data_IF_735295826236
#
_entry.id   IF_735295826236
#
_cell.length_a   1.000
_cell.length_b   1.000
_cell.length_c   1.000
_cell.angle_alpha   90.00
_cell.angle_beta   90.00
_cell.angle_gamma   90.00
#
_symmetry.space_group_name_H-M   'P 1'
#
loop_
_entity.id
_entity.type
_entity.pdbx_description
1 polymer ?
#
# COMPACT_ATOMS: atom_id res chain seq x y z
N UNK A 1 -19.03 5.49 2.52
CA UNK A 1 -18.74 6.56 3.43
C UNK A 1 -17.07 7.12 2.83
N UNK A 2 -16.35 6.60 2.97
CA UNK A 2 -14.88 6.68 2.95
C UNK A 2 -14.75 7.27 1.45
N UNK A 3 -14.92 6.53 0.84
CA UNK A 3 -15.14 7.14 -0.97
C UNK A 3 -15.61 8.29 -1.25
N UNK A 4 -16.89 8.72 -0.45
CA UNK A 4 -17.60 10.18 -0.91
C UNK A 4 -16.67 10.79 0.06
N UNK A 5 -16.02 10.90 1.02
CA UNK A 5 -15.20 11.86 1.57
C UNK A 5 -13.80 12.13 0.58
N UNK A 6 -13.31 10.95 0.64
CA UNK A 6 -11.55 10.98 -0.33
C UNK A 6 -12.67 11.54 -1.68
N UNK A 7 -13.70 11.84 -2.44
CA UNK A 7 -13.78 12.90 -3.57
C UNK A 7 -13.97 13.74 -3.52
N UNK A 8 -14.17 14.47 -2.43
CA UNK A 8 -14.39 15.60 -2.18
C UNK A 8 -13.51 16.53 -1.91
N UNK A 9 -12.21 16.19 -1.81
CA UNK A 9 -10.82 16.72 -1.88
C UNK A 9 -10.33 16.55 -3.24
N UNK A 10 -10.30 17.78 -3.63
CA UNK A 10 -9.48 18.14 -4.79
C UNK A 10 -8.35 17.43 -5.03
N UNK A 11 -6.96 17.88 -3.88
CA UNK A 11 -5.96 17.39 -4.34
C UNK A 11 -5.98 15.71 -3.42
N UNK A 12 -5.28 14.75 -4.02
CA UNK A 12 -5.88 13.19 -3.38
C UNK A 12 -4.28 13.17 -2.70
N UNK A 13 -3.23 13.33 -2.99
CA UNK A 13 -1.92 13.03 -2.59
C UNK A 13 -1.51 13.31 -1.72
N UNK A 14 -2.20 14.79 -0.94
CA UNK A 14 -1.82 14.99 0.74
C UNK A 14 -2.40 13.67 1.62
N UNK A 15 -3.88 13.26 0.76
CA UNK A 15 -4.57 11.95 1.57
C UNK A 15 -3.67 10.79 1.38
N UNK A 16 -3.11 10.65 0.67
CA UNK A 16 -2.33 9.30 0.05
C UNK A 16 -0.69 9.19 0.95
N UNK A 17 -0.02 10.74 1.25
CA UNK A 17 0.76 11.00 1.85
C UNK A 17 0.54 10.33 3.61
N UNK A 18 -0.57 11.15 3.86
CA UNK A 18 -0.75 10.87 5.16
C UNK A 18 -1.31 9.21 5.60
N UNK A 19 -1.90 8.97 4.69
CA UNK A 19 -2.14 7.40 4.76
C UNK A 19 -1.19 6.73 5.01
N UNK A 20 0.12 6.90 3.92
CA UNK A 20 1.04 6.02 3.92
C UNK A 20 2.11 6.21 5.17
N UNK A 21 1.85 7.25 5.84
CA UNK A 21 2.49 7.45 7.18
C UNK A 21 2.12 6.54 8.39
N UNK A 22 0.68 6.31 7.77
CA UNK A 22 0.70 5.74 9.54
C UNK A 22 0.60 4.03 8.96
N UNK A 23 0.68 3.81 7.37
CA UNK A 23 1.26 2.53 6.87
C UNK A 23 3.17 2.44 7.26
N UNK A 24 3.66 3.60 7.22
CA UNK A 24 4.92 3.60 7.72
C UNK A 24 4.95 3.11 9.38
N UNK A 25 4.60 4.02 10.01
CA UNK A 25 3.94 3.47 11.54
C UNK A 25 3.65 2.06 11.72
N UNK A 26 2.96 1.13 11.26
CA UNK A 26 2.46 0.13 11.64
C UNK A 26 3.79 -0.96 11.32
N UNK A 27 4.80 -0.83 10.26
CA UNK A 27 5.85 -1.37 9.60
C UNK A 27 6.88 -0.83 10.75
N UNK A 28 6.76 0.54 11.38
CA UNK A 28 8.27 0.52 12.37
C UNK A 28 7.45 -0.20 13.50
N UNK A 29 6.30 -0.59 13.77
CA UNK A 29 5.44 -1.34 14.96
C UNK A 29 6.40 -2.63 14.79
N UNK A 30 6.28 -3.13 13.69
CA UNK A 30 6.88 -4.72 13.45
C UNK A 30 8.40 -5.24 13.76
N UNK A 31 9.23 -3.55 12.88
CA UNK A 31 10.26 -3.65 13.38
C UNK A 31 10.59 -3.46 14.79
N UNK A 32 10.37 -2.78 15.60
CA UNK A 32 9.87 -2.42 17.06
C UNK A 32 10.30 -3.77 18.01
N UNK A 33 8.72 -4.28 17.47
CA UNK A 33 8.24 -5.27 18.54
C UNK A 33 9.68 -7.00 18.28
N UNK A 34 10.00 -6.87 17.11
CA UNK A 34 10.87 -7.56 16.94
C UNK A 34 12.46 -7.65 17.32
N UNK A 35 12.37 -6.20 17.20
CA UNK A 35 14.11 -5.94 18.10
C UNK A 35 14.01 -6.35 19.41
N UNK A 36 13.22 -5.69 19.81
CA UNK A 36 13.21 -5.43 21.49
C UNK A 36 11.59 -6.22 22.18
N UNK A 37 11.02 -6.62 21.80
CA UNK A 37 10.25 -7.85 22.47
C UNK A 37 10.14 -9.16 22.28
N UNK A 38 11.42 -9.65 22.09
CA UNK A 38 11.86 -11.45 21.61
C UNK A 38 11.77 -11.76 23.09
N UNK A 39 11.92 -11.18 24.15
CA UNK A 39 12.01 -12.27 25.63
C UNK A 39 10.09 -11.98 26.09
N UNK A 40 9.53 -11.57 25.04
CA UNK A 40 8.02 -11.61 25.68
C UNK A 40 6.93 -12.25 24.48
N UNK A 41 7.06 -13.20 24.49
CA UNK A 41 6.35 -13.35 23.30
C UNK A 41 4.58 -13.35 22.93
N UNK A 42 3.97 -12.89 24.30
CA UNK A 42 2.43 -12.48 24.07
C UNK A 42 2.31 -11.01 23.86
N UNK A 43 3.05 -10.45 24.39
CA UNK A 43 3.87 -8.65 23.90
C UNK A 43 3.83 -8.55 22.36
N UNK A 44 4.67 -9.27 21.98
CA UNK A 44 5.56 -9.34 20.55
C UNK A 44 4.56 -9.85 19.46
N UNK A 45 3.72 -10.42 20.04
CA UNK A 45 2.40 -10.76 19.06
C UNK A 45 1.40 -10.06 19.45
N UNK A 46 1.30 -9.39 20.13
CA UNK A 46 0.12 -8.38 20.37
C UNK A 46 0.91 -7.13 19.44
N UNK A 47 1.68 -6.38 19.49
CA UNK A 47 2.56 -5.29 18.52
C UNK A 47 2.36 -6.13 17.42
N UNK A 48 2.65 -7.25 17.21
CA UNK A 48 2.81 -7.67 15.85
C UNK A 48 1.53 -7.34 14.82
N UNK A 49 0.45 -7.75 15.96
CA UNK A 49 -1.28 -8.15 15.14
C UNK A 49 -1.23 -6.34 15.01
N UNK A 50 -1.24 -5.76 16.17
CA UNK A 50 -1.71 -4.38 15.87
C UNK A 50 -0.62 -3.49 15.02
N UNK A 51 0.45 -3.78 14.63
CA UNK A 51 1.27 -3.55 13.76
C UNK A 51 0.61 -3.65 12.06
N UNK A 52 0.44 -4.61 12.10
CA UNK A 52 -0.21 -5.56 10.50
C UNK A 52 -1.68 -4.92 10.07
N UNK A 53 -2.64 -5.01 11.64
CA UNK A 53 -3.82 -4.32 11.41
C UNK A 53 -3.68 -2.78 10.69
N UNK A 54 -2.62 -2.00 11.46
CA UNK A 54 -2.34 -0.70 11.29
C UNK A 54 -2.24 -0.72 9.47
N UNK A 55 -0.72 -1.40 9.18
CA UNK A 55 -0.57 -1.65 8.00
C UNK A 55 -1.90 -1.79 7.01
N UNK A 56 -2.53 -2.85 7.41
CA UNK A 56 -3.62 -3.25 6.58
C UNK A 56 -4.91 -2.18 6.23
N UNK A 57 -5.11 -1.23 7.49
CA UNK A 57 -6.11 -0.45 7.43
C UNK A 57 -5.89 0.71 6.48
N UNK A 58 -4.45 1.02 6.63
CA UNK A 58 -3.98 2.20 6.02
C UNK A 58 -3.75 2.18 4.76
N UNK A 59 -3.41 0.90 4.04
CA UNK A 59 -3.53 0.42 3.06
C UNK A 59 -4.49 0.31 2.09
N UNK A 60 -5.55 0.08 2.67
CA UNK A 60 -6.69 0.31 2.28
C UNK A 60 -7.30 1.44 2.46
N UNK A 61 -7.16 2.53 3.07
CA UNK A 61 -7.68 3.88 2.94
C UNK A 61 -6.44 4.91 1.39
N UNK A 62 -5.07 4.81 1.23
CA UNK A 62 -3.92 4.61 0.66
C UNK A 62 -4.19 4.38 -0.61
N UNK A 63 -5.35 3.52 -0.89
CA UNK A 63 -4.96 2.94 -2.59
C UNK A 63 -5.98 3.47 -3.44
N UNK A 64 -6.93 4.33 -2.50
CA UNK A 64 -8.10 5.11 -3.27
C UNK A 64 -7.53 6.28 -3.63
N UNK A 65 -6.56 7.00 -3.05
CA UNK A 65 -5.99 8.36 -3.73
C UNK A 65 -4.73 7.93 -4.43
N UNK A 66 -4.06 6.54 -4.28
CA UNK A 66 -2.94 6.00 -5.26
C UNK A 66 -3.56 6.09 -6.89
N UNK A 67 -4.31 5.15 -6.68
CA UNK A 67 -4.91 5.01 -8.18
C UNK A 67 -5.45 6.26 -8.59
N UNK A 68 -6.21 7.38 -8.10
CA UNK A 68 -6.77 8.20 -8.57
C UNK A 68 -5.22 9.67 -9.01
N UNK A 69 -4.68 9.36 -7.97
CA UNK A 69 -2.75 10.15 -8.34
C UNK A 69 -2.43 9.59 -9.73
N UNK A 70 -2.52 8.49 -9.79
CA UNK A 70 -1.94 7.64 -11.00
C UNK A 70 -2.88 7.84 -12.15
N UNK A 71 -3.89 7.68 -12.24
CA UNK A 71 -5.11 7.87 -13.47
C UNK A 71 -4.95 9.57 -13.86
N UNK A 72 -4.33 11.07 -13.09
CA UNK A 72 -4.23 11.95 -13.64
C UNK A 72 -2.74 11.84 -13.73
N UNK A 73 -1.22 11.76 -13.24
CA UNK A 73 -0.10 11.78 -13.49
C UNK A 73 -0.40 11.18 -14.77
N UNK A 74 -0.60 10.07 -15.55
CA UNK A 74 -0.13 9.07 -16.56
C UNK A 74 -1.66 9.30 -17.56
N UNK A 75 -1.23 9.78 -18.61
CA UNK A 75 -1.99 9.30 -19.92
C UNK A 75 -2.38 7.89 -20.39
N UNK A 76 -3.68 7.98 -20.82
CA UNK A 76 -4.46 6.84 -21.18
C UNK A 76 -3.36 5.85 -22.04
N UNK A 77 -3.09 6.06 -22.74
CA UNK A 77 -1.81 5.20 -24.11
C UNK A 77 -0.99 4.75 -23.13
N UNK A 78 -0.06 5.21 -22.25
CA UNK A 78 1.09 5.05 -21.38
C UNK A 78 0.61 4.09 -20.39
N UNK A 79 -0.35 3.79 -19.81
CA UNK A 79 -0.48 3.07 -18.71
C UNK A 79 -0.78 1.91 -19.05
N UNK A 80 -0.49 0.88 -19.89
CA UNK A 80 -0.37 -0.03 -19.86
C UNK A 80 0.88 -0.52 -20.00
N UNK A 81 1.73 0.56 -20.62
CA UNK A 81 3.13 0.08 -20.61
C UNK A 81 3.59 -0.04 -18.90
N UNK A 82 3.41 0.83 -18.49
CA UNK A 82 3.28 0.93 -17.22
C UNK A 82 3.11 0.12 -16.07
N UNK A 83 1.81 -0.16 -16.67
CA UNK A 83 1.78 -1.55 -15.61
C UNK A 83 2.08 -2.72 -15.84
N UNK A 84 2.97 -3.12 -17.32
CA UNK A 84 3.55 -4.26 -17.27
C UNK A 84 5.12 -4.05 -16.66
N UNK A 85 5.30 -2.69 -16.88
CA UNK A 85 6.64 -2.82 -15.91
C UNK A 85 6.68 -2.53 -14.41
N UNK A 86 5.49 -2.33 -13.76
CA UNK A 86 5.32 -2.35 -12.41
C UNK A 86 5.06 -4.18 -11.79
N UNK A 87 4.37 -4.78 -13.07
CA UNK A 87 4.26 -6.25 -12.63
C UNK A 87 5.31 -7.32 -12.72
N UNK A 88 5.78 -7.21 -13.99
CA UNK A 88 7.19 -7.97 -14.23
C UNK A 88 8.55 -6.89 -13.51
N UNK A 89 8.69 -5.81 -13.18
CA UNK A 89 9.77 -5.98 -12.57
C UNK A 89 9.12 -6.01 -10.87
N UNK A 90 8.14 -5.82 -10.63
CA UNK A 90 7.90 -6.32 -9.09
C UNK A 90 8.06 -7.44 -8.78
N UNK A 91 7.67 -8.19 -10.21
CA UNK A 91 7.62 -9.43 -9.98
C UNK A 91 9.11 -10.24 -10.01
N UNK A 92 10.03 -9.54 -10.65
CA UNK A 92 11.48 -10.30 -10.71
C UNK A 92 12.24 -9.52 -9.35
N UNK A 93 11.81 -8.73 -8.80
CA UNK A 93 12.64 -7.96 -7.40
C UNK A 93 11.95 -8.65 -6.74
N UNK A 94 10.74 -9.40 -6.74
CA UNK A 94 10.18 -10.23 -5.25
C UNK A 94 10.91 -11.60 -5.62
N UNK A 95 11.26 -12.14 -6.57
CA UNK A 95 11.70 -13.60 -7.12
C UNK A 95 12.96 -13.35 -6.11
N UNK A 96 13.77 -11.76 -6.55
CA UNK A 96 15.60 -12.07 -6.26
C UNK A 96 15.44 -11.56 -4.84
N UNK A 97 14.08 -10.91 -4.14
CA UNK A 97 13.88 -11.11 -2.31
C UNK A 97 13.85 -12.20 -1.75
N UNK A 98 13.22 -13.27 -2.74
CA UNK A 98 13.32 -14.52 -2.00
C UNK A 98 14.57 -15.03 -1.36
N UNK A 99 15.48 -14.87 -2.66
CA UNK A 99 16.68 -15.11 -2.00
C UNK A 99 17.53 -14.54 -1.01
N UNK A 100 17.21 -13.51 -0.96
CA UNK A 100 17.80 -12.64 0.32
C UNK A 100 16.89 -12.68 1.30
N UNK A 101 15.72 -13.53 1.76
CA UNK A 101 15.28 -14.17 3.00
C UNK A 101 16.07 -15.01 2.77
N UNK A 102 16.05 -16.04 2.03
CA UNK A 102 16.66 -17.17 2.61
C UNK A 102 17.81 -16.75 2.58
N UNK A 103 18.95 -16.35 2.40
CA UNK A 103 20.30 -15.93 3.05
C UNK A 103 20.15 -15.46 4.43
N UNK A 104 19.58 -14.56 4.70
CA UNK A 104 19.09 -13.97 5.90
C UNK A 104 18.90 -15.14 7.17
N UNK A 105 17.87 -15.67 6.43
CA UNK A 105 17.59 -16.53 7.98
C UNK A 105 17.81 -17.79 7.78
N UNK A 106 19.21 -17.87 7.02
CA UNK A 106 20.00 -18.84 6.88
C UNK A 106 21.46 -19.01 8.09
N UNK A 107 21.45 -16.88 8.08
CA UNK A 107 22.38 -17.20 9.30
C UNK A 107 22.05 -17.44 10.50
N UNK A 108 22.40 -18.28 11.16
CA UNK A 108 21.85 -18.72 12.45
C UNK A 108 21.78 -17.47 13.59
N UNK A 109 20.98 -16.70 13.38
CA UNK A 109 20.43 -15.47 14.70
C UNK A 109 19.21 -15.90 15.26
N UNK A 110 19.65 -15.39 16.73
CA UNK A 110 18.77 -16.03 17.74
C UNK A 110 17.32 -14.96 17.08
N UNK A 111 16.45 -16.29 17.11
CA UNK A 111 15.18 -15.65 17.83
C UNK A 111 14.34 -14.07 17.99
N UNK A 112 13.96 -13.38 17.52
CA UNK A 112 13.12 -13.09 16.43
C UNK A 112 14.14 -11.96 15.37
N UNK A 113 15.65 -11.66 15.73
CA UNK A 113 16.62 -10.96 15.28
C UNK A 113 16.56 -11.00 13.54
N UNK A 114 16.59 -11.82 12.92
CA UNK A 114 16.67 -12.62 11.24
C UNK A 114 15.16 -11.87 10.72
N UNK A 115 13.83 -12.05 11.38
CA UNK A 115 12.91 -11.48 11.15
C UNK A 115 13.03 -10.00 11.35
N UNK A 116 13.53 -9.52 12.62
CA UNK A 116 13.54 -8.11 12.50
C UNK A 116 14.41 -7.11 11.49
N UNK A 117 15.34 -7.73 10.94
CA UNK A 117 15.97 -7.46 10.04
C UNK A 117 15.33 -7.63 8.54
N UNK A 118 14.57 -8.05 8.44
CA UNK A 118 13.99 -8.39 7.04
C UNK A 118 12.75 -7.55 7.14
N UNK A 119 12.05 -6.96 8.84
CA UNK A 119 11.08 -6.09 8.56
C UNK A 119 11.50 -4.52 8.51
N UNK A 120 12.70 -4.35 8.97
CA UNK A 120 13.47 -3.70 8.53
C UNK A 120 13.77 -2.96 6.98
N UNK A 121 14.53 -3.89 6.24
CA UNK A 121 14.62 -4.01 5.14
C UNK A 121 13.51 -3.57 4.16
N UNK A 122 12.10 -4.39 5.00
CA UNK A 122 10.62 -3.92 4.22
C UNK A 122 10.84 -2.43 4.32
N UNK A 123 10.47 -2.00 5.54
CA UNK A 123 10.23 -0.78 5.48
C UNK A 123 10.60 0.22 5.27
N UNK A 124 12.41 -0.15 5.08
CA UNK A 124 13.45 1.67 4.39
C UNK A 124 12.74 1.11 3.21
N UNK A 125 13.02 -0.04 2.46
CA UNK A 125 12.10 -0.12 0.69
C UNK A 125 10.52 0.49 0.60
N UNK A 126 9.80 0.45 1.74
CA UNK A 126 8.53 0.98 1.55
C UNK A 126 8.57 2.57 1.74
N UNK A 127 9.46 2.83 3.12
CA UNK A 127 9.89 4.35 2.81
C UNK A 127 10.23 5.30 2.08
N UNK A 128 11.54 4.31 1.09
CA UNK A 128 12.21 4.70 -0.50
C UNK A 128 10.59 5.01 -1.01
N UNK A 129 9.90 3.96 -1.44
CA UNK A 129 9.13 4.28 -2.85
C UNK A 129 8.21 5.44 -2.11
N UNK A 130 7.71 5.46 -0.83
CA UNK A 130 6.68 6.09 -0.49
C UNK A 130 7.17 8.12 -1.09
N UNK A 131 8.36 7.85 -0.09
CA UNK A 131 9.00 9.55 -0.67
C UNK A 131 9.19 9.21 -1.94
N UNK A 132 9.74 8.75 -3.03
CA UNK A 132 9.39 8.99 -4.33
C UNK A 132 7.91 8.99 -4.75
N UNK A 133 6.97 8.34 -4.55
CA UNK A 133 5.76 8.82 -5.26
C UNK A 133 5.10 10.01 -4.42
N UNK A 134 5.58 10.41 -3.39
CA UNK A 134 5.05 11.72 -2.67
C UNK A 134 5.36 12.92 -3.44
N UNK A 135 6.66 12.78 -4.24
CA UNK A 135 6.85 13.93 -4.62
C UNK A 135 6.69 13.79 -6.45
N UNK A 136 5.58 13.09 -7.00
CA UNK A 136 4.60 12.79 -8.22
C UNK A 136 4.22 14.40 -7.86
N UNK A 137 3.75 15.08 -9.24
CA UNK A 137 3.25 16.43 -9.26
C UNK A 137 1.69 15.76 -9.76
N UNK A 138 0.68 16.08 -8.81
CA UNK A 138 -0.77 15.88 -9.03
C UNK A 138 -0.91 17.28 -9.90
N UNK A 139 -1.77 16.90 -10.97
CA UNK A 139 -2.37 18.30 -11.90
C UNK A 139 -3.64 18.38 -10.93
N UNK A 140 -3.70 19.90 -11.59
CA UNK A 140 -5.33 20.59 -10.66
C UNK A 140 -6.43 19.88 -11.35
N UNK A 141 -7.25 19.38 -10.86
CA UNK A 141 -8.26 19.13 -11.51
C UNK A 141 -9.52 19.83 -10.72
N UNK A 142 -10.22 20.71 -11.66
CA UNK A 142 -11.53 21.36 -10.93
C UNK A 142 -12.66 20.37 -10.45
N UNK A 143 -12.71 20.14 -9.23
CA UNK A 143 -13.95 18.81 -8.42
C UNK A 143 -15.16 19.05 -9.26
N UNK A 144 -15.32 18.65 -9.87
CA UNK A 144 -16.49 18.46 -10.37
C UNK A 144 -17.82 18.48 -9.05
N UNK A 145 -18.24 19.39 -8.53
CA UNK A 145 -19.40 18.96 -7.88
C UNK A 145 -20.66 18.37 -7.95
N UNK A 146 -20.36 16.92 -8.49
CA UNK A 146 -21.60 16.48 -8.85
C UNK A 146 -22.19 15.65 -7.79
N UNK A 147 -23.19 15.26 -7.13
CA UNK A 147 -23.50 14.24 -6.56
C UNK A 147 -23.37 13.12 -7.13
N UNK A 148 -22.16 12.14 -6.43
CA UNK A 148 -22.35 10.83 -7.39
C UNK A 148 -23.47 9.93 -6.94
N UNK A 149 -23.71 9.39 -7.96
CA UNK A 149 -24.81 8.53 -7.62
C UNK A 149 -24.51 7.14 -7.57
N UNK A 150 -24.08 6.33 -6.28
CA UNK A 150 -23.48 5.42 -6.21
C UNK A 150 -24.44 3.82 -6.89
N UNK A 151 -25.76 4.19 -7.34
CA UNK A 151 -26.43 3.91 -8.21
C UNK A 151 -26.51 3.18 -9.36
N UNK A 152 -25.81 4.47 -9.94
CA UNK A 152 -26.08 4.65 -11.39
C UNK A 152 -24.75 3.42 -11.72
N UNK A 153 -23.84 3.64 -11.49
CA UNK A 153 -23.06 2.05 -12.17
C UNK A 153 -23.40 0.74 -12.07
N UNK A 154 -24.33 0.48 -10.93
CA UNK A 154 -25.13 -0.95 -11.26
C UNK A 154 -26.26 -0.62 -11.59
N UNK A 155 -26.37 0.21 -12.53
CA UNK A 155 -27.81 -0.20 -14.01
C UNK A 155 -26.83 -0.34 -15.12
N UNK A 156 -25.44 -0.04 -15.02
CA UNK A 156 -25.10 -0.42 -16.42
C UNK A 156 -24.48 -2.37 -16.41
N UNK A 157 -24.70 -3.08 -17.49
CA UNK A 157 -25.04 -3.83 -17.61
C UNK A 157 -23.87 -4.85 -17.39
N UNK A 158 -22.76 -4.48 -17.99
CA UNK A 158 -21.39 -4.29 -18.08
C UNK A 158 -20.37 -3.92 -16.99
N UNK A 159 -21.52 -3.12 -16.03
CA UNK A 159 -20.35 -3.16 -14.62
C UNK A 159 -21.18 -4.44 -13.90
N UNK A 160 -22.26 -4.70 -13.64
CA UNK A 160 -23.01 -6.12 -12.99
C UNK A 160 -21.81 -7.38 -13.74
N UNK A 161 -21.90 -7.47 -14.54
CA UNK A 161 -21.05 -8.90 -14.89
C UNK A 161 -19.39 -8.55 -14.75
N UNK A 162 -18.82 -7.54 -14.79
CA UNK A 162 -17.80 -7.35 -14.15
C UNK A 162 -17.11 -7.90 -12.72
N UNK A 163 -19.02 -7.31 -11.67
CA UNK A 163 -18.82 -7.59 -10.48
C UNK A 163 -18.88 -8.81 -10.26
N UNK A 164 -20.05 -9.74 -11.20
CA UNK A 164 -20.50 -11.29 -10.77
C UNK A 164 -19.04 -11.91 -11.07
N UNK A 165 -18.31 -11.68 -12.02
CA UNK A 165 -16.69 -12.45 -12.27
C UNK A 165 -15.79 -12.03 -11.33
N UNK A 166 -16.14 -10.98 -10.39
CA UNK A 166 -15.29 -10.76 -9.23
C UNK A 166 -15.29 -11.35 -7.98
N UNK A 167 -16.57 -11.53 -7.73
CA UNK A 167 -17.05 -12.61 -7.21
C UNK A 167 -16.96 -14.41 -7.10
N UNK A 168 -16.83 -14.66 -7.87
CA UNK A 168 -16.19 -15.60 -7.79
C UNK A 168 -14.79 -16.25 -8.66
#
# INVERSE_FOLDING_TARGET
LLVGWVARHGRKLPLYRRASAFRFAGLLLLVFGAFFLGAWPGLLLGVFLAGLFLFALFTAVASLPYWEVLAKAVPREERPGLFAAIYMGGGVLAFLAGFGVRALLGLDLPFPLGYALLFALGTLAYGAAWYVFGRVEEPEEEVAVGRTDLRLPLRRPGFRAYLTARLF
#
